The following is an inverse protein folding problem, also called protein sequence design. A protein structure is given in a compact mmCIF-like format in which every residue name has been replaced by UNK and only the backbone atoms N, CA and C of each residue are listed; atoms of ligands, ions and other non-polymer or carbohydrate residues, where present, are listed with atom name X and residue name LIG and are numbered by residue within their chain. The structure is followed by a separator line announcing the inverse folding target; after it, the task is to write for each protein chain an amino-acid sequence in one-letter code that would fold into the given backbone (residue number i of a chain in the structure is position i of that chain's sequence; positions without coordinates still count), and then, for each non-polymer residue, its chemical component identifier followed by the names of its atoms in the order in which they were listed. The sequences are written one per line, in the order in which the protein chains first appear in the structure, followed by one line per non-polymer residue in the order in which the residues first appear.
data_IF_598149474009
#
_entry.id   IF_598149474009
#
_cell.length_a   1.000
_cell.length_b   1.000
_cell.length_c   1.000
_cell.angle_alpha   90.00
_cell.angle_beta   90.00
_cell.angle_gamma   90.00
#
_symmetry.space_group_name_H-M   'P 1'
#
loop_
_entity.id
_entity.type
_entity.pdbx_description
1 polymer ?
#
# COMPACT_ATOMS: atom_id res chain seq x y z
N UNK A 1 34.81 6.61 -17.51
CA UNK A 1 34.49 6.75 -16.01
C UNK A 1 33.57 7.38 -15.60
N UNK A 2 33.51 8.40 -15.61
CA UNK A 2 32.03 9.12 -14.90
C UNK A 2 31.04 8.07 -15.49
N UNK A 3 30.65 8.06 -16.36
CA UNK A 3 29.87 7.78 -17.18
C UNK A 3 28.98 6.19 -16.69
N UNK A 4 30.11 5.44 -16.45
CA UNK A 4 29.29 4.11 -15.47
C UNK A 4 29.64 4.32 -13.91
N UNK A 5 29.79 5.40 -13.56
CA UNK A 5 29.14 5.45 -12.38
C UNK A 5 27.77 5.83 -12.36
N UNK A 6 27.11 6.82 -13.18
CA UNK A 6 26.03 7.18 -13.29
C UNK A 6 24.93 6.19 -13.63
N UNK A 7 25.57 5.07 -14.51
CA UNK A 7 24.55 3.93 -14.86
C UNK A 7 24.51 2.81 -13.58
N UNK A 8 25.78 2.96 -12.77
CA UNK A 8 25.81 2.03 -11.54
C UNK A 8 24.87 2.69 -10.17
N UNK A 9 24.77 3.63 -10.39
CA UNK A 9 24.18 4.77 -9.40
C UNK A 9 21.97 4.23 -9.81
N UNK A 10 21.79 4.66 -11.64
CA UNK A 10 20.90 4.10 -12.07
C UNK A 10 19.95 2.83 -11.67
N UNK A 11 21.03 2.02 -11.40
CA UNK A 11 20.68 0.49 -11.19
C UNK A 11 20.12 0.44 -9.73
N UNK A 12 21.00 0.99 -8.84
CA UNK A 12 20.30 0.81 -7.51
C UNK A 12 19.13 1.41 -7.41
N UNK A 13 18.51 2.27 -8.10
CA UNK A 13 17.27 2.60 -7.99
C UNK A 13 16.05 2.18 -8.02
N UNK A 14 16.53 0.61 -8.89
CA UNK A 14 15.54 -0.16 -9.70
C UNK A 14 15.24 -0.84 -8.14
N UNK A 15 15.80 -1.33 -7.43
CA UNK A 15 15.47 -2.17 -5.97
C UNK A 15 14.84 -1.46 -4.81
N UNK A 16 14.02 -0.36 -5.15
CA UNK A 16 13.21 0.24 -4.07
C UNK A 16 11.55 0.10 -3.79
N UNK A 17 11.74 -1.49 -4.65
CA UNK A 17 9.98 -1.90 -4.75
C UNK A 17 10.43 -3.11 -3.24
N UNK A 18 9.23 -2.36 -2.69
CA UNK A 18 8.66 -3.36 -1.31
C UNK A 18 7.81 -4.46 -1.75
N UNK A 19 8.27 -5.36 -1.48
CA UNK A 19 8.08 -6.83 -1.70
C UNK A 19 7.58 -7.22 0.20
N UNK A 20 7.25 -6.92 1.34
CA UNK A 20 7.46 -7.04 2.24
C UNK A 20 5.69 -6.89 2.64
N UNK A 21 5.31 -6.00 2.05
CA UNK A 21 3.44 -5.98 2.50
C UNK A 21 3.02 -7.61 2.24
N UNK A 22 2.26 -8.33 3.18
CA UNK A 22 1.07 -9.03 3.24
C UNK A 22 -0.01 -8.53 2.47
N UNK A 23 -0.82 -7.15 2.41
CA UNK A 23 -1.95 -7.18 1.87
C UNK A 23 -2.10 -5.81 1.76
N UNK A 24 -2.41 -5.83 0.42
CA UNK A 24 -2.77 -4.00 -0.42
C UNK A 24 -4.02 -4.15 -0.99
N UNK A 25 -4.79 -3.88 -0.78
CA UNK A 25 -6.22 -3.66 -1.22
C UNK A 25 -6.98 -2.09 -0.84
N UNK A 26 -7.43 -1.51 -1.40
CA UNK A 26 -8.40 -0.49 -1.94
C UNK A 26 -10.32 -0.68 -1.95
N UNK A 27 -10.69 -0.67 -1.09
CA UNK A 27 -12.14 -0.47 -0.98
C UNK A 27 -12.83 1.14 -1.42
N UNK A 28 -13.70 0.89 -2.26
CA UNK A 28 -14.66 2.44 -2.77
C UNK A 28 -15.84 2.72 -1.77
N UNK A 29 -15.85 3.66 -1.34
CA UNK A 29 -16.81 3.72 -0.78
C UNK A 29 -18.21 4.44 -1.73
N UNK A 30 -19.14 3.41 -1.64
CA UNK A 30 -19.86 4.74 -3.14
C UNK A 30 -20.46 5.87 -2.56
N UNK A 31 -20.93 6.79 -3.37
CA UNK A 31 -21.19 7.74 -3.40
C UNK A 31 -20.03 8.74 -2.54
N UNK A 32 -19.02 8.50 -2.26
CA UNK A 32 -18.67 9.30 -0.96
C UNK A 32 -18.94 9.29 0.17
N UNK A 33 -19.82 8.23 0.40
CA UNK A 33 -20.57 8.34 2.11
C UNK A 33 -20.66 6.97 2.65
N UNK A 34 -19.59 7.74 3.52
CA UNK A 34 -19.07 6.06 4.28
C UNK A 34 -20.48 6.48 5.60
N UNK A 35 -21.29 5.68 5.32
CA UNK A 35 -22.59 5.23 6.85
C UNK A 35 -22.14 4.05 7.16
N UNK A 36 -22.63 4.36 8.47
CA UNK A 36 -22.69 3.41 9.47
C UNK A 36 -23.06 1.94 9.35
N UNK A 37 -23.86 1.98 8.60
CA UNK A 37 -23.84 -0.01 8.01
C UNK A 37 -23.11 -0.38 7.05
N UNK A 38 -21.94 0.79 6.33
CA UNK A 38 -20.95 0.31 5.60
C UNK A 38 -19.78 -0.49 6.27
N UNK A 39 -19.66 -1.58 6.54
CA UNK A 39 -18.65 -2.11 7.32
C UNK A 39 -17.41 -2.74 6.33
N UNK A 40 -16.52 -2.03 5.92
CA UNK A 40 -15.44 -2.96 4.96
C UNK A 40 -14.94 -3.73 5.49
N UNK A 41 -14.67 -5.11 4.95
CA UNK A 41 -14.09 -6.02 5.46
C UNK A 41 -13.25 -6.80 4.63
N UNK A 42 -11.39 -6.64 4.90
CA UNK A 42 -10.25 -7.10 5.06
C UNK A 42 -10.02 -8.76 5.28
N UNK A 43 -9.87 -9.54 4.21
CA UNK A 43 -9.58 -11.14 4.14
C UNK A 43 -8.25 -11.25 3.83
N UNK A 44 -6.86 -11.30 4.44
CA UNK A 44 -5.84 -11.44 4.08
C UNK A 44 -4.95 -12.66 5.15
N UNK A 45 -4.02 -14.05 4.21
CA UNK A 45 -3.73 -14.89 5.42
C UNK A 45 -1.95 -14.23 5.63
N UNK A 46 -1.69 -15.10 6.79
CA UNK A 46 -0.68 -14.74 7.68
C UNK A 46 -0.02 -15.95 7.45
N UNK A 47 1.17 -16.20 6.88
CA UNK A 47 1.72 -17.49 6.65
C UNK A 47 2.66 -17.73 7.77
N UNK A 48 3.58 -16.71 8.54
CA UNK A 48 4.43 -17.01 9.80
C UNK A 48 3.65 -16.02 11.15
N UNK A 49 2.96 -16.74 12.01
CA UNK A 49 2.77 -16.00 12.86
C UNK A 49 3.34 -16.03 14.12
N UNK A 50 4.28 -16.01 13.94
CA UNK A 50 5.63 -15.80 15.21
C UNK A 50 6.37 -14.65 14.75
N UNK A 51 5.57 -13.75 13.46
CA UNK A 51 6.83 -12.44 13.06
C UNK A 51 5.77 -11.41 13.86
N UNK A 52 6.16 -10.13 14.07
CA UNK A 52 5.07 -8.76 14.43
C UNK A 52 4.51 -8.46 13.38
N UNK A 53 3.64 -7.82 13.11
CA UNK A 53 3.10 -7.45 11.49
C UNK A 53 2.87 -5.74 12.14
N UNK A 54 2.66 -4.79 11.03
CA UNK A 54 2.10 -3.66 11.13
C UNK A 54 0.71 -3.65 10.33
N UNK A 55 -0.37 -2.79 11.20
CA UNK A 55 -1.23 -2.91 10.61
C UNK A 55 -1.54 -1.33 9.92
N UNK A 56 -1.51 -0.53 8.95
CA UNK A 56 -2.18 0.34 8.27
C UNK A 56 -3.28 0.26 7.62
N UNK A 57 -4.43 1.01 7.87
CA UNK A 57 -5.30 1.70 7.36
C UNK A 57 -5.49 3.17 6.90
N UNK A 58 -5.90 2.98 5.67
CA UNK A 58 -5.88 4.24 4.54
C UNK A 58 -7.38 4.42 4.77
N UNK A 59 -7.92 5.80 5.35
CA UNK A 59 -8.77 6.36 4.54
C UNK A 59 -8.36 7.44 4.11
N UNK A 60 -9.22 7.75 2.83
CA UNK A 60 -8.68 8.89 1.72
C UNK A 60 -9.83 9.79 1.33
N UNK A 61 -10.33 10.84 1.17
CA UNK A 61 -10.98 12.08 1.06
C UNK A 61 -11.12 12.02 -0.54
N UNK A 62 -12.04 11.93 -1.54
CA UNK A 62 -11.90 12.35 -3.11
C UNK A 62 -11.89 14.08 -2.67
N UNK A 63 -11.18 14.74 -3.43
CA UNK A 63 -11.29 15.91 -3.95
C UNK A 63 -12.64 16.40 -4.44
N UNK A 64 -13.77 15.50 -5.07
CA UNK A 64 -14.94 15.77 -5.13
C UNK A 64 -15.80 15.85 -4.23
N UNK A 65 -15.67 17.05 -3.89
CA UNK A 65 -16.93 17.45 -2.43
C UNK A 65 -18.37 18.08 -3.40
N UNK A 66 -19.62 17.24 -3.25
CA UNK A 66 -21.11 17.91 -3.38
C UNK A 66 -21.03 19.27 -3.32
#
# INVERSE_FOLDING_TARGET
MKNAWFLGCMLLVMTACDSQTVYKEYTDIDDGKWTIKNTPSFTFRIDDPTIPYNIYYNLRNSISYP
#
